data_IF_685174605116
#
_entry.id   IF_685174605116
#
_cell.length_a   1.000
_cell.length_b   1.000
_cell.length_c   1.000
_cell.angle_alpha   90.00
_cell.angle_beta   90.00
_cell.angle_gamma   90.00
#
_symmetry.space_group_name_H-M   'P 1'
#
loop_
_entity.id
_entity.type
_entity.pdbx_description
1 polymer ?
#
# COMPACT_ATOMS: atom_id res chain seq x y z
N UNK A 1 -31.32 -50.25 -81.41
CA UNK A 1 -31.84 -49.74 -80.02
C UNK A 1 -31.75 -49.97 -78.60
N UNK A 2 -31.38 -49.40 -78.26
CA UNK A 2 -30.97 -49.26 -76.29
C UNK A 2 -32.36 -49.49 -76.00
N UNK A 3 -32.10 -50.16 -74.53
CA UNK A 3 -33.87 -50.38 -73.93
C UNK A 3 -33.89 -48.91 -72.78
N UNK A 4 -34.89 -48.52 -72.75
CA UNK A 4 -34.84 -47.36 -71.91
C UNK A 4 -34.87 -47.55 -70.60
N UNK A 5 -33.78 -46.43 -70.09
CA UNK A 5 -33.62 -46.75 -68.63
C UNK A 5 -33.76 -46.61 -67.60
N UNK A 6 -34.19 -47.14 -66.59
CA UNK A 6 -35.25 -47.01 -65.26
C UNK A 6 -35.21 -45.85 -64.55
N UNK A 7 -36.04 -45.44 -64.18
CA UNK A 7 -36.62 -44.44 -63.88
C UNK A 7 -35.56 -44.66 -61.92
N UNK A 8 -35.51 -43.56 -61.65
CA UNK A 8 -34.70 -43.06 -59.96
C UNK A 8 -36.13 -43.57 -59.17
N UNK A 9 -35.36 -43.97 -57.84
CA UNK A 9 -36.17 -44.49 -57.06
C UNK A 9 -36.39 -43.04 -56.16
N UNK A 10 -38.40 -43.32 -56.19
CA UNK A 10 -38.88 -42.47 -55.19
C UNK A 10 -37.99 -41.84 -54.06
N UNK A 11 -37.50 -40.58 -53.65
CA UNK A 11 -37.15 -40.55 -52.25
C UNK A 11 -37.78 -41.18 -51.08
N UNK A 12 -37.48 -41.95 -49.81
CA UNK A 12 -38.09 -42.44 -49.10
C UNK A 12 -38.62 -41.10 -47.79
N UNK A 13 -39.69 -40.99 -47.33
CA UNK A 13 -40.23 -40.36 -46.24
C UNK A 13 -39.08 -40.14 -45.61
N UNK A 14 -38.92 -38.68 -44.62
CA UNK A 14 -37.92 -38.30 -43.49
C UNK A 14 -38.75 -39.10 -42.56
N UNK A 15 -37.74 -39.62 -41.72
CA UNK A 15 -38.15 -40.45 -39.89
C UNK A 15 -38.39 -39.36 -39.41
N UNK A 16 -39.35 -39.67 -38.42
CA UNK A 16 -39.80 -38.70 -37.36
C UNK A 16 -38.62 -38.26 -36.34
N UNK A 17 -38.86 -37.39 -35.99
CA UNK A 17 -37.80 -36.85 -34.88
C UNK A 17 -38.35 -37.78 -33.60
N UNK A 18 -36.87 -37.63 -33.14
CA UNK A 18 -36.68 -38.21 -31.48
C UNK A 18 -37.33 -37.72 -30.60
N UNK A 19 -37.88 -37.94 -29.37
CA UNK A 19 -38.37 -37.09 -28.49
C UNK A 19 -37.31 -36.45 -28.06
N UNK A 20 -37.68 -35.63 -27.06
CA UNK A 20 -36.64 -34.62 -26.53
C UNK A 20 -36.47 -35.33 -24.99
N UNK A 21 -35.40 -35.10 -24.12
CA UNK A 21 -35.15 -35.68 -23.09
C UNK A 21 -36.32 -34.75 -21.67
N UNK A 22 -36.50 -35.39 -21.28
CA UNK A 22 -37.15 -34.81 -19.61
C UNK A 22 -36.94 -33.33 -19.71
N UNK A 23 -37.05 -32.50 -18.85
CA UNK A 23 -36.38 -31.50 -18.49
C UNK A 23 -35.99 -31.49 -17.18
N UNK A 24 -34.85 -31.92 -16.53
CA UNK A 24 -34.16 -31.54 -15.05
C UNK A 24 -35.46 -30.58 -14.17
N UNK A 25 -35.49 -31.54 -13.34
CA UNK A 25 -36.42 -31.46 -12.30
C UNK A 25 -35.75 -30.09 -11.26
N UNK A 26 -36.33 -28.93 -10.87
CA UNK A 26 -36.26 -27.71 -10.09
C UNK A 26 -35.31 -28.05 -8.96
N UNK A 27 -34.27 -27.77 -8.51
CA UNK A 27 -33.87 -27.76 -6.97
C UNK A 27 -35.17 -27.55 -5.83
N UNK A 28 -35.28 -28.46 -5.00
CA UNK A 28 -35.86 -27.72 -3.63
C UNK A 28 -35.30 -26.25 -3.29
N UNK A 29 -36.01 -25.50 -2.64
CA UNK A 29 -35.99 -24.17 -2.14
C UNK A 29 -35.25 -25.34 -0.75
N UNK A 30 -34.04 -24.39 -0.47
CA UNK A 30 -33.27 -24.40 0.85
C UNK A 30 -33.85 -23.93 2.03
N UNK A 31 -33.85 -24.58 3.57
CA UNK A 31 -34.80 -24.89 4.39
C UNK A 31 -34.44 -23.55 5.08
N UNK A 32 -35.63 -23.23 6.09
CA UNK A 32 -35.70 -21.65 6.43
C UNK A 32 -34.07 -21.89 7.56
N UNK A 33 -33.29 -20.61 8.04
CA UNK A 33 -32.45 -20.35 8.36
C UNK A 33 -33.15 -20.41 9.87
N UNK A 34 -32.61 -21.38 11.11
CA UNK A 34 -33.28 -21.02 12.31
C UNK A 34 -32.76 -19.35 12.91
N UNK A 35 -34.06 -19.12 13.36
CA UNK A 35 -33.81 -17.29 14.27
C UNK A 35 -32.59 -17.28 14.80
N UNK A 36 -31.94 -16.11 15.31
CA UNK A 36 -31.13 -15.83 16.01
C UNK A 36 -31.22 -15.81 17.61
N UNK A 37 -30.24 -16.37 18.18
CA UNK A 37 -30.42 -16.32 19.72
C UNK A 37 -30.62 -15.55 19.94
N UNK A 38 -31.36 -14.76 20.89
CA UNK A 38 -32.17 -13.25 21.50
C UNK A 38 -30.36 -12.97 22.70
N UNK A 39 -29.83 -12.19 22.10
CA UNK A 39 -28.76 -11.53 23.35
C UNK A 39 -29.01 -11.84 24.67
N UNK A 40 -28.47 -12.10 25.44
CA UNK A 40 -28.40 -12.11 27.05
C UNK A 40 -29.09 -10.61 27.22
N UNK A 41 -29.78 -10.09 28.71
CA UNK A 41 -29.78 -8.96 29.11
C UNK A 41 -29.30 -8.56 29.72
N UNK A 42 -28.58 -7.28 29.94
CA UNK A 42 -27.11 -6.90 30.12
C UNK A 42 -27.42 -7.32 32.16
N UNK A 43 -26.37 -7.10 32.52
CA UNK A 43 -26.70 -6.96 34.06
C UNK A 43 -26.56 -5.78 34.86
N UNK A 44 -27.43 -5.93 35.90
CA UNK A 44 -28.57 -4.83 36.29
C UNK A 44 -26.94 -3.95 36.75
N UNK A 45 -27.17 -2.73 36.78
CA UNK A 45 -25.54 -1.77 37.63
C UNK A 45 -25.40 -1.72 38.94
N UNK A 46 -24.12 -2.23 39.24
CA UNK A 46 -23.78 -2.31 40.72
C UNK A 46 -23.83 -1.49 41.41
N UNK A 47 -24.71 -1.45 43.11
CA UNK A 47 -24.87 0.16 43.63
C UNK A 47 -23.77 1.09 43.88
N UNK A 48 -24.05 2.49 44.28
CA UNK A 48 -23.09 3.02 43.91
C UNK A 48 -21.66 2.65 45.00
N UNK A 49 -20.26 2.91 45.75
CA UNK A 49 -20.00 2.77 46.29
C UNK A 49 -19.91 3.74 47.28
N UNK A 50 -20.05 3.49 48.93
CA UNK A 50 -20.51 4.70 49.98
C UNK A 50 -18.92 5.42 49.25
N UNK A 51 -19.35 7.14 49.73
CA UNK A 51 -18.72 8.13 49.73
C UNK A 51 -16.94 8.24 50.91
N UNK A 52 -16.29 8.41 50.24
CA UNK A 52 -15.11 8.22 51.82
C UNK A 52 -15.39 9.34 52.60
N UNK A 53 -15.07 9.09 53.78
CA UNK A 53 -14.76 10.59 54.57
C UNK A 53 -13.90 11.83 54.27
N UNK A 54 -14.46 12.86 54.54
CA UNK A 54 -13.83 14.15 54.54
C UNK A 54 -12.39 14.20 55.06
N UNK A 55 -11.21 14.44 54.47
CA UNK A 55 -9.85 14.92 55.27
C UNK A 55 -10.19 15.79 56.14
N UNK A 56 -9.70 15.73 57.41
CA UNK A 56 -9.50 16.35 58.03
C UNK A 56 -8.91 18.06 57.59
N UNK A 57 -8.92 19.22 58.33
CA UNK A 57 -8.42 20.57 57.78
C UNK A 57 -7.07 20.54 58.31
N UNK A 58 -6.05 21.32 57.24
CA UNK A 58 -4.72 21.29 57.99
C UNK A 58 -4.20 22.01 58.72
N UNK A 59 -3.79 21.94 59.70
CA UNK A 59 -3.15 22.85 60.78
C UNK A 59 -1.98 24.11 59.89
N UNK A 60 -1.95 25.35 60.23
CA UNK A 60 -1.06 26.01 59.56
C UNK A 60 0.50 25.63 59.69
N UNK A 61 1.27 25.82 58.46
CA UNK A 61 2.47 25.64 58.70
C UNK A 61 3.41 26.65 59.73
N UNK A 62 4.39 26.18 60.57
CA UNK A 62 4.87 27.36 61.06
C UNK A 62 6.29 27.29 59.93
N UNK A 63 6.64 28.93 60.26
CA UNK A 63 7.48 30.14 59.74
C UNK A 63 8.90 29.00 58.59
N UNK A 64 8.89 29.00 58.27
CA UNK A 64 10.53 28.26 57.58
C UNK A 64 11.26 29.23 56.86
N UNK A 65 12.84 28.81 58.27
CA UNK A 65 14.02 29.46 58.00
C UNK A 65 14.46 29.74 56.68
N UNK A 66 15.17 30.91 55.88
CA UNK A 66 15.43 31.20 55.06
C UNK A 66 16.54 30.14 53.93
N UNK A 67 16.38 29.17 52.98
CA UNK A 67 17.24 29.28 52.34
C UNK A 67 18.38 28.84 51.91
N UNK A 68 19.62 28.69 52.19
CA UNK A 68 21.06 28.58 51.29
C UNK A 68 21.05 29.08 49.88
N UNK A 69 21.28 29.41 49.03
CA UNK A 69 21.89 30.29 47.52
C UNK A 69 21.98 28.79 47.42
N UNK A 70 21.07 28.32 45.82
CA UNK A 70 21.95 27.72 45.11
C UNK A 70 23.17 27.25 44.37
N UNK A 71 23.49 25.88 44.63
CA UNK A 71 24.34 25.56 43.96
C UNK A 71 24.41 25.92 42.15
N UNK A 72 25.10 26.05 41.13
CA UNK A 72 25.39 26.32 39.76
C UNK A 72 25.03 25.16 38.81
N UNK A 73 24.14 24.91 37.93
CA UNK A 73 24.01 23.89 37.57
C UNK A 73 25.16 22.91 36.48
N UNK A 74 25.57 21.72 36.76
CA UNK A 74 26.40 20.73 36.20
C UNK A 74 26.13 21.20 34.38
N UNK A 75 27.47 21.19 33.80
CA UNK A 75 27.51 21.40 32.06
C UNK A 75 26.96 20.24 31.66
N UNK A 76 26.25 20.31 30.58
CA UNK A 76 25.89 19.27 29.46
C UNK A 76 26.53 17.81 29.43
N UNK A 77 25.96 16.75 29.64
CA UNK A 77 26.97 15.85 29.11
C UNK A 77 26.64 15.20 27.64
N UNK A 78 27.67 14.98 27.27
CA UNK A 78 27.93 14.92 25.34
C UNK A 78 26.57 13.39 25.44
N UNK A 79 25.97 13.92 24.09
CA UNK A 79 25.27 13.28 23.43
C UNK A 79 25.32 11.46 23.41
N UNK A 80 25.10 10.55 23.82
CA UNK A 80 25.16 9.47 23.47
C UNK A 80 25.46 8.89 22.14
N UNK A 81 26.36 7.93 21.59
CA UNK A 81 26.45 7.77 20.38
C UNK A 81 25.07 7.06 19.95
N UNK A 82 24.69 6.98 18.41
CA UNK A 82 23.49 6.62 18.51
C UNK A 82 23.40 5.14 18.17
N UNK A 83 22.70 4.22 19.11
CA UNK A 83 22.38 3.00 19.39
C UNK A 83 22.35 2.46 17.71
N UNK A 84 23.32 1.16 17.34
CA UNK A 84 22.79 0.48 15.85
C UNK A 84 21.73 -0.15 16.07
N UNK A 85 21.21 0.88 14.64
CA UNK A 85 19.62 0.39 14.05
C UNK A 85 19.81 -0.94 13.69
N UNK A 86 18.21 -2.17 14.24
CA UNK A 86 18.56 -3.36 13.46
C UNK A 86 18.33 -3.56 12.12
N UNK A 87 18.88 -3.97 11.59
CA UNK A 87 18.54 -4.24 9.77
C UNK A 87 17.17 -4.86 9.61
N UNK A 88 16.39 -3.79 8.76
CA UNK A 88 15.11 -3.98 8.15
C UNK A 88 15.22 -5.13 7.56
N UNK A 89 13.33 -5.65 8.04
CA UNK A 89 13.04 -6.75 7.76
C UNK A 89 13.30 -7.08 6.02
N UNK A 90 13.67 -8.63 5.48
CA UNK A 90 13.72 -8.37 4.52
C UNK A 90 11.72 -8.45 4.08
N UNK A 91 12.43 -8.19 2.28
CA UNK A 91 11.12 -7.27 1.57
C UNK A 91 9.65 -8.09 1.70
N UNK A 92 8.92 -7.31 2.88
CA UNK A 92 7.63 -7.99 2.62
C UNK A 92 6.53 -7.46 1.37
N UNK A 93 6.08 -8.22 0.69
CA UNK A 93 4.76 -8.09 -0.69
C UNK A 93 4.11 -7.53 0.71
N UNK A 94 4.23 -6.05 0.51
CA UNK A 94 2.62 -5.86 2.05
C UNK A 94 1.56 -6.09 1.42
N UNK A 95 0.74 -6.84 2.42
CA UNK A 95 -0.15 -7.13 2.62
C UNK A 95 -1.66 -5.78 3.09
N UNK A 96 -1.40 -5.05 1.54
CA UNK A 96 -2.56 -3.81 1.94
C UNK A 96 -4.34 -4.08 2.14
N UNK A 97 -4.62 -3.61 3.05
CA UNK A 97 -6.59 -3.22 2.60
C UNK A 97 -6.57 -2.13 2.16
N UNK A 98 -7.33 -2.19 0.91
CA UNK A 98 -8.17 -0.75 0.49
C UNK A 98 -7.18 0.36 -0.13
N UNK A 99 -6.45 -0.74 -1.00
CA UNK A 99 -5.41 0.67 -1.78
C UNK A 99 -4.35 1.07 -1.18
N UNK A 100 -3.83 0.37 0.21
CA UNK A 100 -2.80 1.03 1.15
C UNK A 100 -2.16 -0.07 1.56
N UNK A 101 -0.50 0.35 1.15
CA UNK A 101 0.58 -0.67 1.66
C UNK A 101 1.71 0.24 2.16
N UNK A 102 2.66 -0.37 3.17
CA UNK A 102 3.39 0.40 4.18
C UNK A 102 4.49 -0.89 4.25
N UNK A 103 5.67 -0.38 4.21
CA UNK A 103 6.89 -1.02 4.75
C UNK A 103 7.75 -1.47 3.13
N UNK A 104 7.82 -1.14 2.30
CA UNK A 104 8.39 -1.60 1.26
C UNK A 104 10.11 -0.79 1.12
N UNK A 105 10.28 -0.39 2.33
CA UNK A 105 11.74 -0.23 2.31
C UNK A 105 12.72 -1.28 2.77
N UNK A 106 13.82 -1.55 2.01
CA UNK A 106 14.47 -3.10 2.16
C UNK A 106 15.65 -3.26 1.28
N UNK A 107 16.37 -4.43 1.14
CA UNK A 107 16.95 -4.73 0.35
C UNK A 107 15.89 -5.87 -0.50
N UNK A 108 16.33 -6.04 -1.41
CA UNK A 108 15.55 -6.86 -2.41
C UNK A 108 15.52 -8.77 -2.13
N UNK A 109 14.83 -9.15 -2.02
CA UNK A 109 14.84 -10.56 -1.76
C UNK A 109 15.65 -11.79 -2.51
N UNK A 110 15.81 -12.37 -1.80
CA UNK A 110 16.53 -13.50 -3.23
C UNK A 110 15.88 -13.90 -4.08
N UNK A 111 14.54 -13.96 -4.24
CA UNK A 111 13.62 -13.95 -5.26
C UNK A 111 13.52 -13.03 -6.09
N UNK A 112 13.68 -11.99 -5.96
CA UNK A 112 13.56 -10.49 -6.59
C UNK A 112 15.09 -10.55 -7.28
N UNK A 113 16.00 -11.07 -6.94
CA UNK A 113 17.68 -11.08 -7.27
C UNK A 113 17.75 -11.90 -8.57
N UNK A 114 16.92 -13.25 -7.92
CA UNK A 114 16.89 -14.25 -9.46
C UNK A 114 16.10 -13.88 -10.35
N UNK A 115 14.75 -13.04 -10.52
CA UNK A 115 14.21 -12.62 -11.19
C UNK A 115 14.76 -11.29 -11.90
N UNK A 116 15.69 -10.84 -11.52
CA UNK A 116 16.62 -9.61 -12.02
C UNK A 116 17.41 -10.26 -12.85
N UNK A 117 18.22 -11.39 -12.37
CA UNK A 117 19.01 -12.76 -13.42
C UNK A 117 18.28 -13.10 -14.56
N UNK A 118 17.44 -13.56 -14.09
CA UNK A 118 16.15 -14.09 -14.91
C UNK A 118 16.00 -13.32 -16.30
N UNK A 119 15.82 -12.14 -16.06
CA UNK A 119 15.63 -10.82 -16.92
C UNK A 119 13.81 -11.28 -17.28
N UNK A 120 13.24 -11.63 -16.31
CA UNK A 120 11.80 -12.13 -16.39
C UNK A 120 11.01 -11.14 -15.86
N UNK A 121 10.73 -9.89 -16.95
CA UNK A 121 9.79 -9.18 -16.27
C UNK A 121 8.44 -9.65 -16.77
N UNK A 122 7.20 -10.46 -16.04
CA UNK A 122 6.35 -11.49 -15.79
C UNK A 122 5.68 -11.10 -14.42
N UNK A 123 4.41 -10.51 -15.11
CA UNK A 123 3.63 -10.31 -13.71
C UNK A 123 3.03 -11.76 -13.16
N UNK A 124 3.88 -12.23 -11.56
CA UNK A 124 2.78 -13.68 -10.87
C UNK A 124 1.82 -12.51 -10.32
N UNK A 125 0.68 -13.37 -10.18
CA UNK A 125 -0.86 -12.36 -9.63
C UNK A 125 -0.25 -12.12 -7.90
N UNK A 126 0.69 -13.33 -7.15
CA UNK A 126 1.22 -13.32 -6.28
C UNK A 126 2.34 -12.26 -5.77
N UNK A 127 2.87 -11.57 -7.12
CA UNK A 127 3.77 -10.51 -6.47
C UNK A 127 2.98 -8.76 -6.87
N UNK A 128 1.88 -8.95 -7.77
CA UNK A 128 1.10 -7.98 -8.08
C UNK A 128 0.81 -6.92 -6.45
N UNK A 129 1.83 -6.12 -6.68
CA UNK A 129 2.02 -5.10 -5.65
C UNK A 129 0.06 -4.37 -5.40
N UNK A 130 -0.38 -4.24 -6.24
CA UNK A 130 -1.46 -3.01 -5.71
C UNK A 130 -2.27 -3.85 -5.94
N UNK A 131 -3.28 -3.32 -4.85
CA UNK A 131 -4.94 -4.16 -4.41
C UNK A 131 -5.67 -3.96 -5.41
N UNK A 132 -6.56 -4.80 -6.03
CA UNK A 132 -7.96 -4.87 -7.13
C UNK A 132 -8.93 -3.25 -6.70
N UNK A 133 -9.16 -2.95 -8.17
CA UNK A 133 -9.55 -1.80 -7.29
C UNK A 133 -11.44 -2.60 -6.91
N UNK A 134 -11.63 -2.13 -5.87
CA UNK A 134 -13.19 -2.28 -5.56
C UNK A 134 -13.40 -1.92 -4.31
N UNK A 135 -14.32 -0.65 -3.84
CA UNK A 135 -14.71 0.67 -4.87
C UNK A 135 -13.68 1.55 -4.26
N UNK A 136 -12.44 2.14 -4.63
CA UNK A 136 -11.48 3.50 -4.46
C UNK A 136 -10.69 4.00 -5.55
N UNK A 137 -11.59 5.28 -5.74
CA UNK A 137 -11.45 6.36 -6.74
C UNK A 137 -9.78 6.73 -7.01
N UNK A 138 -9.09 6.15 -5.83
CA UNK A 138 -7.64 6.32 -5.86
C UNK A 138 -6.72 4.95 -5.87
N UNK A 139 -5.80 4.59 -6.30
CA UNK A 139 -5.05 4.40 -5.62
C UNK A 139 -3.25 4.67 -5.45
N UNK A 140 -3.14 4.16 -4.29
CA UNK A 140 -1.29 4.11 -4.10
C UNK A 140 -0.65 3.41 -3.32
N UNK A 141 0.37 3.55 -3.18
CA UNK A 141 0.87 2.94 -2.07
C UNK A 141 2.15 3.56 -1.95
N UNK A 142 2.03 3.92 0.11
CA UNK A 142 3.32 4.23 0.94
C UNK A 142 4.44 3.61 1.26
N UNK A 143 5.50 4.25 1.54
CA UNK A 143 6.88 3.61 2.09
C UNK A 143 7.16 4.98 2.65
N UNK A 144 7.63 4.29 4.02
CA UNK A 144 8.35 5.27 5.52
C UNK A 144 9.24 4.72 5.41
N UNK A 145 10.57 6.11 5.34
CA UNK A 145 11.76 5.46 6.06
C UNK A 145 11.65 5.51 7.81
N UNK A 146 12.69 4.58 8.37
CA UNK A 146 13.04 4.83 10.03
C UNK A 146 14.51 6.08 9.99
N UNK A 147 14.99 6.63 8.56
CA UNK A 147 16.03 7.44 8.72
C UNK A 147 15.79 8.94 8.61
N UNK A 148 16.36 9.49 9.56
CA UNK A 148 16.00 11.40 9.26
C UNK A 148 17.15 11.94 8.30
N UNK A 149 17.23 11.97 7.36
CA UNK A 149 17.88 12.44 5.84
C UNK A 149 17.01 13.27 5.13
N UNK A 150 17.93 14.68 5.24
CA UNK A 150 17.67 15.98 4.20
C UNK A 150 17.34 15.44 2.55
N UNK A 151 16.20 15.87 1.90
CA UNK A 151 16.70 15.88 0.28
C UNK A 151 18.03 16.52 -0.12
N UNK A 152 18.93 16.92 0.04
CA UNK A 152 20.15 17.00 -0.38
C UNK A 152 21.12 16.70 0.42
N UNK A 153 20.62 15.64 0.68
CA UNK A 153 22.01 14.75 1.13
C UNK A 153 21.65 13.21 0.37
N UNK A 154 20.73 13.57 -0.49
CA UNK A 154 20.01 11.90 -1.44
C UNK A 154 20.19 12.60 -2.64
N UNK A 155 21.37 11.72 -3.64
CA UNK A 155 21.05 11.54 -4.94
C UNK A 155 20.50 11.17 -5.95
N UNK A 156 19.54 10.20 -5.65
CA UNK A 156 18.51 9.51 -6.25
C UNK A 156 17.44 8.65 -5.70
N UNK A 157 16.54 8.85 -5.29
CA UNK A 157 15.25 7.70 -5.19
C UNK A 157 15.70 6.25 -6.14
N UNK A 158 15.29 5.49 -5.95
CA UNK A 158 15.52 3.95 -7.01
C UNK A 158 14.76 3.31 -6.22
N UNK A 159 13.74 2.80 -7.26
CA UNK A 159 12.80 1.58 -7.38
C UNK A 159 12.77 0.51 -8.18
N UNK A 160 13.14 -0.69 -7.22
CA UNK A 160 12.71 -1.96 -8.18
C UNK A 160 11.13 -2.25 -8.64
N UNK A 161 11.48 -2.28 -10.50
CA UNK A 161 10.36 -3.16 -11.03
C UNK A 161 10.47 -3.87 -11.30
N UNK A 162 9.29 -5.09 -10.85
CA UNK A 162 9.70 -6.18 -10.87
C UNK A 162 8.66 -6.45 -12.34
N UNK A 163 7.67 -5.82 -12.86
CA UNK A 163 6.70 -6.30 -13.11
C UNK A 163 5.97 -5.09 -14.11
N UNK A 164 6.19 -4.62 -15.08
CA UNK A 164 5.08 -3.76 -15.88
C UNK A 164 3.93 -4.83 -16.68
N UNK A 165 2.31 -4.02 -15.93
CA UNK A 165 1.13 -4.21 -16.47
C UNK A 165 0.50 -3.42 -17.75
N UNK A 166 -0.05 -3.53 -18.17
CA UNK A 166 -0.54 -2.79 -19.24
C UNK A 166 -1.65 -1.26 -18.97
N UNK A 167 -1.09 -1.34 -17.80
CA UNK A 167 -1.49 0.23 -17.48
C UNK A 167 -0.62 1.05 -17.77
N UNK A 168 -1.39 2.48 -18.52
CA UNK A 168 -0.86 3.59 -19.17
C UNK A 168 -1.86 5.30 -18.41
N UNK A 169 -1.21 5.89 -17.99
CA UNK A 169 0.68 5.99 -17.29
C UNK A 169 0.76 4.23 -16.16
N UNK A 170 1.75 3.83 -15.95
CA UNK A 170 2.51 3.09 -14.88
C UNK A 170 2.15 3.57 -13.89
N UNK A 171 2.68 4.53 -13.35
CA UNK A 171 2.38 5.70 -12.45
C UNK A 171 1.84 6.90 -12.71
N UNK A 172 0.34 7.37 -12.60
CA UNK A 172 0.00 9.01 -12.36
C UNK A 172 1.05 10.09 -11.70
N UNK A 173 1.66 9.37 -11.06
CA UNK A 173 2.85 10.39 -9.83
C UNK A 173 3.61 9.52 -8.59
N UNK A 174 4.81 9.82 -8.53
CA UNK A 174 5.71 9.56 -7.84
C UNK A 174 5.85 10.80 -6.74
N UNK A 175 5.87 11.02 -5.58
CA UNK A 175 5.87 11.98 -4.78
C UNK A 175 6.98 11.87 -3.52
N UNK A 176 7.41 12.62 -2.86
CA UNK A 176 8.16 12.26 -1.89
C UNK A 176 7.89 13.44 -0.40
N UNK A 177 7.26 11.86 0.37
CA UNK A 177 7.15 12.71 1.27
C UNK A 177 7.96 13.47 2.41
N UNK A 178 8.05 14.39 2.67
CA UNK A 178 8.70 15.50 3.47
C UNK A 178 8.38 16.51 4.21
N UNK A 179 9.07 16.89 5.42
CA UNK A 179 8.20 17.42 6.57
C UNK A 179 9.68 18.46 6.07
N UNK A 180 8.93 19.68 5.76
CA UNK A 180 9.64 21.01 5.34
C UNK A 180 10.07 21.60 6.58
N UNK A 181 11.23 22.22 6.39
CA UNK A 181 12.39 22.99 7.62
C UNK A 181 11.31 24.35 8.64
N UNK A 182 10.86 23.56 9.90
CA UNK A 182 10.03 24.44 10.69
C UNK A 182 8.18 23.92 10.58
N UNK A 183 8.00 23.09 9.42
CA UNK A 183 6.27 22.27 9.65
C UNK A 183 6.43 21.36 9.96
N UNK A 184 5.35 21.35 11.01
CA UNK A 184 5.04 20.30 11.59
C UNK A 184 4.05 19.29 10.90
N UNK A 185 3.64 19.76 9.87
CA UNK A 185 3.11 18.75 8.37
C UNK A 185 3.72 18.19 7.70
N UNK A 186 2.76 16.86 7.06
CA UNK A 186 4.09 16.59 6.42
C UNK A 186 3.24 17.27 4.67
N UNK A 187 4.36 17.50 3.83
CA UNK A 187 4.11 17.67 2.38
C UNK A 187 4.26 16.64 1.47
N UNK A 188 3.84 16.41 0.34
CA UNK A 188 3.87 15.80 -0.29
C UNK A 188 4.32 16.34 -1.72
N UNK A 189 5.48 15.89 -2.09
CA UNK A 189 6.08 16.56 -2.96
C UNK A 189 6.24 15.70 -4.49
N UNK A 190 5.45 16.05 -5.43
CA UNK A 190 5.81 15.72 -6.60
C UNK A 190 7.18 15.55 -7.56
N UNK A 191 7.64 14.33 -8.08
CA UNK A 191 9.09 14.41 -8.27
C UNK A 191 9.26 13.73 -9.52
N UNK A 192 8.02 13.12 -9.74
CA UNK A 192 7.37 12.66 -11.33
C UNK A 192 5.90 12.27 -11.65
N UNK A 193 5.60 12.42 -13.17
CA UNK A 193 3.88 12.68 -13.22
C UNK A 193 4.42 11.53 -14.75
N UNK A 194 3.09 11.01 -15.02
CA UNK A 194 2.63 10.09 -16.09
C UNK A 194 3.87 9.65 -16.61
N UNK A 195 3.72 8.45 -15.43
CA UNK A 195 5.26 7.90 -15.92
C UNK A 195 4.74 6.41 -16.80
N UNK A 196 4.67 6.60 -18.23
CA UNK A 196 4.80 5.03 -18.69
C UNK A 196 5.33 4.04 -18.72
N UNK A 197 5.12 3.18 -19.20
CA UNK A 197 6.04 1.86 -19.21
C UNK A 197 7.16 1.87 -20.04
N UNK A 198 7.73 2.71 -20.72
CA UNK A 198 8.24 2.76 -22.04
C UNK A 198 9.07 3.79 -20.96
N UNK A 199 9.42 4.34 -19.75
CA UNK A 199 10.48 5.45 -19.16
C UNK A 199 10.92 4.62 -17.96
N UNK A 200 10.14 3.23 -18.07
CA UNK A 200 11.26 2.21 -16.69
C UNK A 200 11.26 0.84 -17.67
N UNK A 201 12.52 0.68 -16.82
CA UNK A 201 12.84 -0.85 -17.41
C UNK A 201 12.69 -1.89 -16.16
N UNK A 202 12.46 -2.93 -17.01
CA UNK A 202 11.78 -3.87 -16.30
C UNK A 202 12.33 -5.64 -16.83
N UNK A 203 12.46 -6.60 -15.65
CA UNK A 203 12.66 -6.23 -14.46
C UNK A 203 14.08 -5.40 -13.99
N UNK A 204 13.99 -4.45 -13.56
CA UNK A 204 15.65 -3.60 -13.25
C UNK A 204 15.38 -2.37 -11.53
N UNK A 205 16.10 -1.87 -11.46
CA UNK A 205 16.12 -0.75 -10.79
C UNK A 205 16.25 0.59 -11.47
N UNK A 206 15.16 1.32 -11.38
CA UNK A 206 15.16 2.47 -11.81
C UNK A 206 15.18 3.58 -11.00
N UNK A 207 15.53 4.85 -11.40
CA UNK A 207 16.52 5.77 -10.69
C UNK A 207 15.49 7.15 -11.13
N UNK A 208 14.84 7.34 -10.05
CA UNK A 208 14.18 8.64 -10.05
C UNK A 208 14.72 9.98 -9.39
N UNK A 209 15.43 10.99 -9.85
CA UNK A 209 15.87 11.99 -9.29
C UNK A 209 15.06 13.38 -8.27
N UNK A 210 15.71 13.41 -7.26
CA UNK A 210 14.45 14.14 -6.63
C UNK A 210 14.71 15.55 -6.94
N UNK A 211 14.18 15.92 -7.54
CA UNK A 211 13.92 17.22 -8.04
C UNK A 211 11.81 17.57 -8.20
N UNK A 212 11.89 18.87 -7.70
CA UNK A 212 10.19 18.82 -7.72
C UNK A 212 10.22 19.15 -8.81
N UNK A 213 8.71 18.56 -9.03
CA UNK A 213 8.12 18.70 -10.41
C UNK A 213 7.48 20.38 -10.16
N UNK A 214 7.61 21.24 -11.35
CA UNK A 214 6.60 22.57 -11.03
C UNK A 214 5.46 22.25 -11.24
N UNK A 215 5.23 23.50 -10.19
CA UNK A 215 3.46 23.63 -9.62
C UNK A 215 3.25 22.59 -8.17
N UNK A 216 4.23 21.85 -7.76
CA UNK A 216 4.04 21.02 -6.50
C UNK A 216 4.19 21.95 -5.56
N UNK A 217 4.00 23.25 -5.51
CA UNK A 217 4.18 24.51 -4.42
C UNK A 217 5.41 24.58 -3.50
N UNK A 218 6.43 24.11 -4.04
CA UNK A 218 7.28 23.48 -2.99
C UNK A 218 8.66 23.99 -3.89
N UNK A 219 9.93 25.23 -3.15
CA UNK A 219 10.60 25.11 -4.27
C UNK A 219 11.64 24.56 -4.18
N UNK A 220 12.73 23.98 -5.31
CA UNK A 220 14.31 23.51 -4.86
C UNK A 220 14.64 23.62 -3.67
N UNK A 221 15.09 25.01 -3.14
CA UNK A 221 15.66 25.24 -2.08
C UNK A 221 15.09 24.85 -1.07
N UNK A 222 13.33 24.70 -0.56
CA UNK A 222 12.81 24.39 0.46
C UNK A 222 12.71 22.76 0.38
N UNK A 223 12.39 22.44 -0.63
CA UNK A 223 12.58 21.02 -0.76
C UNK A 223 14.16 20.38 -0.36
N UNK A 224 15.45 21.26 -0.67
CA UNK A 224 16.35 20.45 -0.36
C UNK A 224 17.02 20.32 1.09
N UNK A 225 16.09 21.56 1.80
CA UNK A 225 16.14 21.52 3.26
C UNK A 225 15.34 20.58 3.76
N UNK A 226 14.61 20.13 3.43
CA UNK A 226 13.69 19.19 4.01
C UNK A 226 13.66 17.56 4.13
N UNK A 227 13.45 17.41 5.34
CA UNK A 227 13.48 15.81 5.82
C UNK A 227 13.19 15.16 5.04
N UNK A 228 13.27 13.80 4.42
CA UNK A 228 12.34 12.78 4.03
C UNK A 228 11.72 11.84 4.61
N UNK A 229 10.30 11.72 4.89
CA UNK A 229 9.83 10.73 5.45
C UNK A 229 9.68 9.60 4.90
N UNK A 230 9.09 9.40 3.59
CA UNK A 230 8.68 8.37 2.92
C UNK A 230 8.79 8.79 1.12
N UNK A 231 7.98 7.68 0.87
CA UNK A 231 7.15 7.94 -0.72
C UNK A 231 6.08 7.65 -1.30
N UNK A 232 5.43 8.27 -2.11
CA UNK A 232 4.00 7.53 -1.69
C UNK A 232 4.00 7.54 -3.89
N UNK A 233 3.53 6.13 -4.05
CA UNK A 233 3.01 6.01 -5.60
C UNK A 233 1.80 6.29 -5.95
N UNK A 234 1.41 7.04 -6.63
CA UNK A 234 -0.12 6.80 -7.45
C UNK A 234 -0.24 6.44 -8.47
N UNK A 235 -1.20 5.38 -9.02
CA UNK A 235 -0.90 4.58 -9.85
C UNK A 235 -1.98 4.73 -11.14
N UNK A 236 -3.54 4.91 -10.82
CA UNK A 236 -4.66 5.85 -11.77
C UNK A 236 -5.80 5.64 -10.64
N UNK A 237 -6.75 6.26 -11.60
CA UNK A 237 -7.96 6.78 -11.21
C UNK A 237 -8.70 5.37 -11.33
N UNK A 238 -9.74 4.97 -10.80
CA UNK A 238 -10.40 3.65 -10.52
C UNK A 238 -10.94 2.75 -11.30
N UNK A 239 -11.17 3.95 -12.83
CA UNK A 239 -12.10 3.24 -13.47
C UNK A 239 -11.57 2.43 -14.56
N UNK A 240 -10.55 1.99 -15.21
CA UNK A 240 -9.93 1.34 -16.35
C UNK A 240 -8.96 0.58 -15.79
N UNK A 241 -9.15 -0.57 -15.28
CA UNK A 241 -8.17 -1.57 -14.79
C UNK A 241 -9.19 -3.03 -14.62
N UNK A 242 -8.58 -3.70 -15.33
CA UNK A 242 -9.03 -5.29 -15.34
C UNK A 242 -8.26 -6.39 -14.69
N UNK A 243 -8.61 -7.16 -14.27
CA UNK A 243 -7.64 -8.59 -13.10
C UNK A 243 -6.32 -8.44 -14.65
N UNK A 244 -4.99 -8.14 -13.87
CA UNK A 244 -4.06 -8.51 -15.24
C UNK A 244 -3.37 -7.21 -15.41
N UNK A 245 -3.96 -5.75 -14.87
CA UNK A 245 -3.56 -4.35 -15.70
C UNK A 245 -2.54 -4.18 -14.19
N UNK A 246 -1.78 -5.02 -13.84
CA UNK A 246 -1.23 -4.19 -12.32
C UNK A 246 0.10 -4.45 -12.33
N UNK A 247 0.93 -3.58 -11.91
CA UNK A 247 2.36 -3.23 -11.68
C UNK A 247 2.51 -4.64 -10.38
N UNK A 248 4.16 -4.79 -10.62
CA UNK A 248 4.86 -5.60 -9.46
C UNK A 248 5.80 -4.11 -8.65
N UNK A 249 5.74 -3.72 -7.88
CA UNK A 249 7.11 -2.86 -7.19
C UNK A 249 7.74 -3.85 -6.75
N UNK A 250 9.06 -3.65 -6.43
CA UNK A 250 10.03 -4.57 -5.11
C UNK A 250 10.30 -3.34 -4.48
N UNK A 251 11.67 -3.49 -3.95
CA UNK A 251 11.94 -2.61 -2.91
C UNK A 251 12.31 -1.17 -3.58
N UNK A 252 11.74 0.08 -2.78
CA UNK A 252 12.43 1.16 -2.79
C UNK A 252 13.53 1.71 -1.74
N UNK A 253 14.16 2.79 -2.27
CA UNK A 253 15.17 3.10 -1.54
C UNK A 253 16.16 4.26 -2.13
N UNK A 254 16.27 5.18 -0.54
CA UNK A 254 17.37 6.20 -0.93
C UNK A 254 18.60 6.28 -1.48
N UNK A 255 19.17 6.69 -2.50
CA UNK A 255 20.68 6.95 -2.62
C UNK A 255 21.05 7.77 -1.78
N UNK A 256 22.26 7.59 -0.82
CA UNK A 256 23.36 8.89 -0.27
C UNK A 256 24.15 9.22 -1.49
N UNK A 257 24.22 10.62 -0.98
CA UNK A 257 25.64 11.24 -1.89
C UNK A 257 27.06 10.89 -1.04
#
# INVERSE_FOLDING_TARGET
>A
PLPPSPLPPSPLPPSPPSPLPPSPEPPSPPSPVPPSPVPPSPPSPLPPSPEPPSPPSPVPPSPVPPSPPSPLPPSPEPPSPPSPVPPSPPGKVGKGKGGLIKNIVGKPTQAELNQLKNKACKLSPTQAWMPPAKPLDKRWGEVYFNQSVKVGQVSKLTTLVLAVGTLEPLFDSVEIIVRLAGATDLTNVVIARDISSADMECPAYNDLPLVPVAGSGVTTAAFNLATIVGVRVNVNAADKIKDGDRCALGAMGLVLK
#
